data_IF_983077570393
#
_entry.id   IF_983077570393
#
_cell.length_a   1.000
_cell.length_b   1.000
_cell.length_c   1.000
_cell.angle_alpha   90.00
_cell.angle_beta   90.00
_cell.angle_gamma   90.00
#
_symmetry.space_group_name_H-M   'P 1'
#
loop_
_entity.id
_entity.type
_entity.pdbx_description
1 polymer ?
#
# COMPACT_ATOMS: atom_id res chain seq x y z
N UNK A 1 -19.89 7.19 11.05
CA UNK A 1 -18.99 8.36 11.16
C UNK A 1 -17.69 7.28 11.59
N UNK A 2 -18.03 6.33 12.63
CA UNK A 2 -16.35 5.51 12.84
C UNK A 2 -15.73 4.66 11.64
N UNK A 3 -16.85 4.10 10.81
CA UNK A 3 -16.10 3.76 9.72
C UNK A 3 -15.34 4.47 8.71
N UNK A 4 -15.62 5.44 9.05
CA UNK A 4 -15.21 6.66 7.99
C UNK A 4 -13.98 7.07 8.55
N UNK A 5 -14.06 7.30 9.88
CA UNK A 5 -12.31 7.52 10.39
C UNK A 5 -11.36 6.54 10.31
N UNK A 6 -12.06 5.19 10.42
CA UNK A 6 -10.74 4.19 10.10
C UNK A 6 -10.26 3.89 8.76
N UNK A 7 -11.28 4.34 8.25
CA UNK A 7 -10.62 4.39 6.50
C UNK A 7 -9.71 5.57 5.98
N UNK A 8 -10.67 6.33 7.31
CA UNK A 8 -8.88 8.02 6.53
C UNK A 8 -7.84 7.78 7.66
N UNK A 9 -8.22 7.14 8.91
CA UNK A 9 -6.49 6.73 9.47
C UNK A 9 -5.88 5.99 8.24
N UNK A 10 -6.04 4.81 7.79
CA UNK A 10 -5.52 4.30 6.74
C UNK A 10 -4.89 4.67 6.06
N UNK A 11 -5.82 5.32 5.02
CA UNK A 11 -5.13 6.18 3.92
C UNK A 11 -4.19 7.36 4.52
N UNK A 12 -3.91 8.40 5.57
CA UNK A 12 -2.60 8.53 5.90
C UNK A 12 -1.41 8.22 6.02
N UNK A 13 -1.50 6.51 5.85
CA UNK A 13 -0.17 5.50 6.20
C UNK A 13 -0.21 5.77 5.29
N UNK A 14 -0.71 5.72 3.93
CA UNK A 14 -0.69 5.20 2.42
C UNK A 14 0.43 6.03 1.80
N UNK A 15 1.16 6.82 1.60
CA UNK A 15 1.78 8.02 1.12
C UNK A 15 2.82 7.34 2.08
N UNK A 16 3.47 7.40 3.74
CA UNK A 16 4.49 6.54 4.18
C UNK A 16 5.31 5.25 3.73
N UNK A 17 4.28 4.57 3.85
CA UNK A 17 4.27 3.05 2.92
C UNK A 17 4.83 3.08 1.69
N UNK A 18 3.94 3.42 1.18
CA UNK A 18 4.51 3.54 -0.62
C UNK A 18 6.11 4.17 -0.81
N UNK A 19 6.34 5.28 0.18
CA UNK A 19 8.00 5.63 -0.18
C UNK A 19 8.67 5.14 0.58
N UNK A 20 8.48 3.99 1.03
CA UNK A 20 9.33 3.05 2.05
C UNK A 20 9.54 1.88 1.53
N UNK A 21 8.39 1.33 1.18
CA UNK A 21 8.33 -0.24 0.53
C UNK A 21 7.63 -0.88 -0.81
N UNK A 22 7.51 0.32 -1.14
CA UNK A 22 6.99 0.53 -2.68
C UNK A 22 5.70 0.29 -3.01
N UNK A 23 4.85 0.87 -4.37
CA UNK A 23 3.58 0.96 -4.50
C UNK A 23 3.02 -0.41 -4.51
N UNK A 24 3.79 -1.57 -4.99
CA UNK A 24 3.45 -2.69 -5.37
C UNK A 24 3.18 -3.39 -3.64
N UNK A 25 4.14 -3.98 -3.17
CA UNK A 25 4.30 -4.52 -2.25
C UNK A 25 3.59 -3.70 -0.72
N UNK A 26 3.41 -2.48 -0.71
CA UNK A 26 2.50 -1.67 -0.26
C UNK A 26 0.70 -2.21 -0.28
N UNK A 27 0.53 -2.19 -1.51
CA UNK A 27 -0.76 -2.11 -1.84
C UNK A 27 -1.32 -3.64 -1.75
N UNK A 28 -0.21 -4.58 -1.94
CA UNK A 28 -0.20 -6.22 -1.85
C UNK A 28 -0.43 -6.54 -0.26
N UNK A 29 0.29 -6.03 0.84
CA UNK A 29 -0.08 -6.09 1.71
C UNK A 29 -1.22 -5.72 2.88
N UNK A 30 -1.44 -4.28 2.34
CA UNK A 30 -2.51 -3.79 3.17
C UNK A 30 -3.53 -4.40 2.02
N UNK A 31 -3.96 -4.33 0.85
CA UNK A 31 -5.19 -5.39 0.31
C UNK A 31 -5.27 -6.79 1.03
N UNK A 32 -4.26 -7.51 0.79
CA UNK A 32 -4.78 -8.80 1.43
C UNK A 32 -5.19 -8.46 2.47
N UNK A 33 -4.70 -7.77 4.07
CA UNK A 33 -5.13 -7.53 5.08
C UNK A 33 -6.48 -6.94 5.17
N UNK A 34 -6.80 -6.11 4.59
CA UNK A 34 -8.26 -5.70 3.78
C UNK A 34 -9.11 -6.24 3.98
N UNK A 35 -8.80 -7.75 2.82
CA UNK A 35 -9.14 -8.90 2.22
C UNK A 35 -9.68 -9.81 3.49
N UNK A 36 -9.07 -9.93 3.96
CA UNK A 36 -8.88 -11.09 5.04
C UNK A 36 -9.90 -10.27 6.06
N UNK A 37 -9.38 -9.31 6.62
CA UNK A 37 -10.39 -8.74 7.70
C UNK A 37 -11.69 -8.50 7.18
N UNK A 38 -11.84 -7.99 6.03
CA UNK A 38 -13.62 -7.63 6.02
C UNK A 38 -14.18 -9.32 6.06
N UNK A 39 -13.83 -9.90 5.57
CA UNK A 39 -14.22 -11.51 5.13
C UNK A 39 -14.33 -11.66 6.61
N UNK A 40 -13.22 -12.10 7.13
CA UNK A 40 -13.31 -12.69 8.59
C UNK A 40 -14.68 -11.96 9.58
N UNK A 41 -14.65 -10.71 9.47
CA UNK A 41 -15.41 -9.76 10.30
C UNK A 41 -16.78 -10.27 9.54
N UNK A 42 -17.27 -10.50 8.59
CA UNK A 42 -18.18 -11.10 7.88
C UNK A 42 -18.19 -12.47 8.33
N UNK A 43 -17.72 -13.03 8.14
CA UNK A 43 -17.64 -14.75 8.18
C UNK A 43 -18.01 -15.12 9.35
N UNK A 44 -17.01 -14.54 10.35
CA UNK A 44 -17.39 -14.81 11.78
C UNK A 44 -18.00 -14.09 13.04
N UNK A 45 -18.32 -13.10 12.25
CA UNK A 45 -19.38 -11.90 13.15
C UNK A 45 -18.48 -11.58 14.29
N UNK A 46 -17.39 -11.59 13.48
CA UNK A 46 -16.33 -10.40 14.69
C UNK A 46 -16.70 -9.19 14.98
N UNK A 47 -16.59 -8.64 16.28
CA UNK A 47 -16.69 -7.36 16.25
C UNK A 47 -18.37 -7.02 17.17
N UNK A 48 -19.02 -8.45 17.23
CA UNK A 48 -20.33 -8.72 17.58
C UNK A 48 -22.09 -8.07 16.24
N UNK A 49 -21.20 -8.15 14.97
CA UNK A 49 -22.04 -8.31 13.70
C UNK A 49 -22.10 -9.44 13.70
N UNK A 50 -23.46 -9.85 12.67
CA UNK A 50 -23.98 -11.24 12.79
C UNK A 50 -23.32 -11.87 11.24
N UNK A 51 -22.84 -13.09 12.00
CA UNK A 51 -21.87 -14.06 11.49
C UNK A 51 -22.70 -14.29 9.68
N UNK A 52 -22.27 -14.12 8.72
CA UNK A 52 -22.98 -14.27 7.58
C UNK A 52 -22.33 -16.11 6.75
N UNK A 53 -22.86 -16.52 7.70
CA UNK A 53 -22.00 -18.23 6.43
C UNK A 53 -22.88 -18.50 5.23
N UNK A 54 -22.27 -18.05 4.51
CA UNK A 54 -22.44 -18.67 2.94
C UNK A 54 -22.49 -20.39 2.65
N UNK A 55 -23.58 -20.11 1.76
CA UNK A 55 -24.36 -21.86 1.96
C UNK A 55 -23.32 -23.28 1.57
N UNK A 56 -22.05 -22.63 1.13
CA UNK A 56 -21.27 -23.22 1.04
C UNK A 56 -19.52 -22.77 1.79
N UNK A 57 -19.30 -23.05 2.86
CA UNK A 57 -18.47 -22.49 3.41
C UNK A 57 -17.19 -22.91 2.41
N UNK A 58 -17.05 -24.03 2.53
CA UNK A 58 -15.99 -24.47 1.41
C UNK A 58 -15.58 -24.43 0.47
N UNK A 59 -16.44 -24.05 -0.78
CA UNK A 59 -16.21 -22.97 -1.37
C UNK A 59 -15.75 -21.66 -1.33
N UNK A 60 -16.22 -21.41 -0.47
CA UNK A 60 -15.97 -19.50 0.12
C UNK A 60 -14.40 -19.73 0.75
N UNK A 61 -13.63 -20.53 1.34
CA UNK A 61 -12.75 -20.51 1.91
C UNK A 61 -11.75 -20.94 0.49
N UNK A 62 -11.86 -21.99 -0.28
CA UNK A 62 -11.16 -22.24 -1.06
C UNK A 62 -11.09 -21.01 -2.49
N UNK A 63 -12.05 -20.48 -2.46
CA UNK A 63 -12.04 -19.17 -3.75
C UNK A 63 -11.54 -18.02 -3.01
N UNK A 64 -11.70 -17.62 -1.62
CA UNK A 64 -10.57 -16.66 -0.87
C UNK A 64 -8.86 -17.21 -1.40
N UNK A 65 -8.58 -18.32 -1.10
CA UNK A 65 -7.10 -18.68 -0.95
C UNK A 65 -6.62 -18.39 -2.80
N UNK A 66 -7.44 -18.60 -3.58
CA UNK A 66 -7.38 -18.25 -5.38
C UNK A 66 -7.21 -16.97 -5.53
N UNK A 67 -8.01 -16.15 -4.91
CA UNK A 67 -8.29 -14.85 -4.35
C UNK A 67 -6.98 -13.71 -4.11
N UNK A 68 -6.27 -14.72 -2.82
CA UNK A 68 -5.36 -14.13 -2.38
C UNK A 68 -3.86 -14.59 -3.31
N UNK A 69 -3.84 -15.77 -3.39
CA UNK A 69 -3.04 -16.19 -4.63
C UNK A 69 -2.90 -15.33 -6.06
N UNK A 70 -3.76 -15.09 -6.32
CA UNK A 70 -3.99 -14.04 -7.71
C UNK A 70 -3.53 -12.45 -7.56
N UNK A 71 -4.22 -12.31 -6.30
CA UNK A 71 -3.30 -11.15 -6.04
C UNK A 71 -2.15 -11.10 -5.86
N UNK A 72 -1.35 -12.43 -5.02
CA UNK A 72 0.00 -11.97 -5.01
C UNK A 72 0.47 -11.94 -7.17
N UNK A 73 0.20 -13.32 -7.35
CA UNK A 73 0.50 -12.81 -9.06
C UNK A 73 0.65 -11.82 -9.42
N UNK A 74 -0.59 -11.39 -9.15
CA UNK A 74 -0.81 -10.02 -9.93
C UNK A 74 0.79 -8.67 -9.37
N UNK A 75 0.87 -8.96 -8.19
CA UNK A 75 2.06 -8.07 -7.50
C UNK A 75 3.10 -7.88 -8.02
N UNK A 76 3.76 -9.32 -8.90
CA UNK A 76 4.63 -9.99 -9.58
C UNK A 76 4.60 -9.72 -11.10
N UNK A 77 3.64 -9.26 -11.55
CA UNK A 77 3.31 -8.75 -12.84
C UNK A 77 4.08 -7.53 -13.11
N UNK A 78 5.35 -7.08 -13.42
CA UNK A 78 6.10 -5.54 -13.92
C UNK A 78 5.43 -4.68 -15.04
N UNK A 79 4.34 -3.68 -14.71
CA UNK A 79 4.54 -2.69 -15.90
C UNK A 79 5.95 -2.22 -16.32
N UNK A 80 6.03 -2.26 -17.77
CA UNK A 80 7.02 -1.04 -17.85
C UNK A 80 6.82 0.48 -17.65
N UNK A 81 7.78 0.99 -17.40
CA UNK A 81 7.65 2.43 -16.58
C UNK A 81 7.90 3.13 -18.34
N UNK A 82 6.88 4.06 -18.24
CA UNK A 82 6.70 4.86 -19.65
C UNK A 82 7.68 5.25 -20.39
N UNK A 83 7.96 4.87 -21.80
CA UNK A 83 9.55 5.49 -22.46
C UNK A 83 8.98 7.32 -21.52
N UNK A 84 10.88 7.59 -20.82
CA UNK A 84 10.83 8.94 -20.46
C UNK A 84 10.79 9.71 -22.03
N UNK A 85 10.11 10.11 -22.47
CA UNK A 85 10.84 11.68 -22.96
C UNK A 85 12.00 12.44 -22.59
N UNK A 86 13.30 11.91 -23.45
CA UNK A 86 14.19 12.11 -23.29
C UNK A 86 14.36 13.76 -23.33
N UNK A 87 14.23 14.21 -22.27
CA UNK A 87 13.99 15.84 -21.48
C UNK A 87 14.60 16.08 -19.84
N UNK A 88 14.97 15.15 -19.61
CA UNK A 88 15.83 15.14 -18.11
C UNK A 88 17.20 15.25 -18.05
N UNK A 89 17.60 14.72 -19.28
CA UNK A 89 19.54 14.36 -19.07
C UNK A 89 20.40 15.56 -19.72
N UNK A 90 19.58 17.12 -19.24
CA UNK A 90 20.57 18.21 -19.27
C UNK A 90 20.75 19.49 -17.96
N UNK A 91 20.62 18.62 -16.71
CA UNK A 91 20.63 19.66 -15.97
C UNK A 91 20.79 18.88 -14.60
N UNK A 92 22.12 18.83 -14.67
CA UNK A 92 22.92 17.91 -13.38
C UNK A 92 24.33 17.98 -13.80
N UNK A 93 24.69 19.33 -13.45
CA UNK A 93 26.12 19.80 -13.62
C UNK A 93 27.01 19.11 -12.34
N UNK A 94 27.79 18.58 -12.79
CA UNK A 94 28.57 17.90 -11.68
C UNK A 94 30.30 18.61 -12.14
N UNK A 95 30.47 19.85 -10.34
CA UNK A 95 31.81 20.37 -10.87
C UNK A 95 32.82 19.45 -11.27
N UNK A 96 33.99 19.93 -11.94
CA UNK A 96 35.11 19.63 -12.58
C UNK A 96 36.26 19.79 -10.98
N UNK A 97 36.37 18.52 -10.83
CA UNK A 97 37.41 18.73 -9.92
C UNK A 97 38.90 18.75 -10.35
N UNK A 98 39.72 19.93 -10.99
CA UNK A 98 40.92 20.12 -11.46
C UNK A 98 42.06 19.48 -10.27
N UNK A 99 42.25 18.89 -10.54
CA UNK A 99 43.68 17.49 -9.87
C UNK A 99 44.83 18.61 -10.25
N UNK A 100 45.76 19.48 -9.59
CA UNK A 100 46.85 20.29 -10.03
C UNK A 100 47.82 19.12 -9.51
N UNK A 101 48.90 18.37 -10.53
CA UNK A 101 49.72 17.50 -10.01
C UNK A 101 51.26 18.58 -10.12
N UNK A 102 51.81 18.82 -9.17
CA UNK A 102 53.26 19.40 -8.83
C UNK A 102 54.16 18.37 -8.67
N UNK A 103 55.02 18.18 -9.22
CA UNK A 103 56.15 17.35 -9.03
C UNK A 103 57.99 17.93 -8.47
N UNK A 104 58.35 17.19 -7.68
CA UNK A 104 60.05 17.32 -6.55
C UNK A 104 60.16 16.60 -5.62
N UNK A 105 61.15 15.89 -5.35
CA UNK A 105 61.92 15.53 -6.15
C UNK A 105 63.00 14.41 -4.81
N UNK A 106 63.77 13.66 -5.70
CA UNK A 106 64.70 12.53 -4.87
C UNK A 106 65.45 12.68 -3.70
N UNK A 107 65.15 11.76 -2.50
CA UNK A 107 66.31 11.91 -1.60
C UNK A 107 66.18 10.96 -0.87
N UNK A 108 67.08 9.88 -0.37
CA UNK A 108 67.45 8.20 0.63
C UNK A 108 67.65 8.76 1.99
N UNK A 109 66.92 8.20 2.52
CA UNK A 109 67.03 7.19 3.76
C UNK A 109 66.29 6.29 3.95
N UNK A 110 66.76 4.91 3.61
CA UNK A 110 66.28 3.37 3.48
C UNK A 110 66.46 2.86 4.61
N UNK A 111 65.15 2.48 5.63
CA UNK A 111 65.71 1.58 6.61
C UNK A 111 64.78 1.23 7.68
N UNK A 112 64.83 2.08 8.30
CA UNK A 112 64.00 1.70 10.17
C UNK A 112 62.30 2.49 9.21
N UNK A 113 63.06 3.54 9.14
CA UNK A 113 60.68 4.32 9.55
C UNK A 113 59.78 4.18 8.61
N UNK A 114 60.30 3.25 7.54
CA UNK A 114 59.14 2.70 6.60
C UNK A 114 58.32 1.42 7.81
N UNK A 115 59.09 0.88 8.39
CA UNK A 115 58.42 -0.12 9.20
C UNK A 115 57.44 0.60 10.20
N UNK A 116 57.95 1.51 10.39
CA UNK A 116 56.80 2.46 11.47
C UNK A 116 55.75 2.98 10.22
N UNK A 117 56.01 3.63 9.31
CA UNK A 117 54.74 4.34 8.60
C UNK A 117 53.83 2.75 7.92
N UNK A 118 54.69 1.86 8.36
CA UNK A 118 53.81 0.80 7.08
C UNK A 118 52.87 -0.11 8.49
N UNK A 119 52.86 -0.33 9.81
CA UNK A 119 52.42 -0.39 11.06
C UNK A 119 51.07 1.03 10.70
N UNK A 120 51.91 2.17 11.07
CA UNK A 120 50.52 3.47 11.18
C UNK A 120 49.47 3.58 10.34
N UNK A 121 50.13 2.90 8.98
CA UNK A 121 48.89 3.05 7.50
C UNK A 121 48.08 1.43 7.90
N UNK A 122 48.60 0.17 8.38
CA UNK A 122 47.78 -0.71 8.67
C UNK A 122 47.00 -0.48 9.31
N UNK A 123 47.18 0.05 10.40
CA UNK A 123 46.52 0.52 11.53
C UNK A 123 44.90 1.75 11.22
N UNK A 124 45.50 2.82 10.46
CA UNK A 124 44.39 3.35 10.40
C UNK A 124 43.91 2.81 9.49
N UNK A 125 43.97 1.99 8.28
CA UNK A 125 43.50 1.77 7.30
C UNK A 125 42.01 0.19 7.79
N UNK A 126 42.90 -0.03 9.19
CA UNK A 126 41.93 -1.00 9.76
C UNK A 126 40.54 -0.19 10.49
N UNK A 127 41.05 0.83 10.63
CA UNK A 127 40.17 1.68 11.85
C UNK A 127 39.48 2.40 10.60
N UNK A 128 39.24 2.64 9.73
CA UNK A 128 38.64 3.37 8.52
C UNK A 128 37.93 2.50 8.37
N UNK A 129 38.48 0.87 7.72
CA UNK A 129 37.71 -0.29 7.74
C UNK A 129 36.39 -0.67 8.27
N UNK A 130 37.08 -0.54 9.62
CA UNK A 130 36.03 -0.97 11.05
C UNK A 130 35.16 -0.02 11.26
N UNK A 131 35.32 1.18 11.15
CA UNK A 131 34.06 2.46 11.15
C UNK A 131 33.32 2.33 9.72
N UNK A 132 33.76 2.38 8.41
CA UNK A 132 32.84 1.94 7.41
C UNK A 132 32.01 0.94 7.79
N UNK A 133 32.40 -0.22 8.00
CA UNK A 133 31.59 -1.32 8.17
C UNK A 133 30.48 -1.21 9.75
N UNK A 134 30.69 -0.48 10.42
CA UNK A 134 30.30 0.02 11.67
C UNK A 134 28.79 0.88 10.85
N UNK A 135 28.82 1.85 10.21
CA UNK A 135 28.06 3.19 9.49
C UNK A 135 27.52 2.18 8.82
N UNK A 136 28.22 1.14 7.74
CA UNK A 136 27.70 0.27 6.87
C UNK A 136 25.98 -0.49 7.36
N UNK A 137 26.38 -1.22 8.27
CA UNK A 137 25.92 -1.95 9.25
C UNK A 137 24.67 -1.09 9.95
N UNK A 138 24.95 0.03 10.79
CA UNK A 138 23.84 1.28 11.35
C UNK A 138 22.87 1.59 10.29
N UNK A 139 23.35 1.90 9.07
CA UNK A 139 22.84 2.28 7.94
C UNK A 139 21.36 0.91 7.42
N UNK A 140 22.25 0.15 7.18
CA UNK A 140 20.90 -1.50 6.93
C UNK A 140 19.75 -2.00 8.10
N UNK A 141 20.74 -1.22 8.74
CA UNK A 141 19.23 -1.32 10.30
C UNK A 141 18.51 -0.53 10.41
N UNK A 142 18.89 0.71 9.86
CA UNK A 142 18.13 1.99 9.91
C UNK A 142 17.02 1.86 8.86
N UNK A 143 18.02 1.64 7.82
CA UNK A 143 16.76 0.70 6.40
C UNK A 143 16.15 -0.37 6.77
N UNK A 144 16.39 -1.58 7.70
CA UNK A 144 15.34 -2.74 7.91
C UNK A 144 13.95 -2.53 8.57
N UNK A 145 14.63 -1.35 10.07
CA UNK A 145 13.59 -0.94 10.90
C UNK A 145 12.67 0.05 10.17
N UNK A 146 12.87 0.68 9.17
CA UNK A 146 12.07 1.65 8.43
C UNK A 146 10.97 0.90 7.40
N UNK A 147 11.94 -0.22 6.99
CA UNK A 147 10.98 -1.34 6.66
C UNK A 147 9.94 -1.66 6.96
N UNK A 148 10.13 -2.89 8.16
CA UNK A 148 9.77 -2.92 9.18
C UNK A 148 8.45 -2.35 9.75
N UNK A 149 8.57 -0.82 10.04
CA UNK A 149 8.07 -0.10 10.22
C UNK A 149 6.70 0.13 9.18
N UNK A 150 7.09 0.16 8.24
CA UNK A 150 6.08 0.22 6.92
C UNK A 150 4.99 -1.13 6.72
N UNK A 151 5.78 -2.06 7.03
CA UNK A 151 5.12 -3.23 7.03
C UNK A 151 3.98 -3.45 8.16
N UNK A 152 4.29 -2.85 9.55
CA UNK A 152 3.80 -3.00 10.23
C UNK A 152 2.42 -1.92 10.16
N UNK A 153 3.01 -0.88 9.52
CA UNK A 153 1.90 0.39 9.12
C UNK A 153 0.85 -0.30 8.02
N UNK A 154 1.41 -0.82 6.98
CA UNK A 154 0.66 -1.66 6.40
C UNK A 154 -0.69 -2.38 6.84
N UNK A 155 -0.31 -3.22 7.53
CA UNK A 155 -1.60 -4.29 8.54
C UNK A 155 -2.26 -3.26 8.91
N UNK A 156 -1.77 -2.22 9.56
CA UNK A 156 -2.55 -1.74 10.50
C UNK A 156 -3.88 -0.87 9.68
N UNK A 157 -3.27 -0.17 8.17
CA UNK A 157 -3.74 0.24 8.01
C UNK A 157 -4.83 -0.73 7.13
N UNK A 158 -4.78 -1.80 6.66
CA UNK A 158 -5.60 -3.19 5.75
C UNK A 158 -6.61 -3.14 6.90
N UNK A 159 -6.13 -3.35 8.09
CA UNK A 159 -7.11 -3.77 9.04
C UNK A 159 -8.33 -2.45 9.61
N UNK A 160 -7.89 -1.28 9.26
CA UNK A 160 -8.54 0.10 9.27
C UNK A 160 -9.68 -0.10 8.05
N UNK A 161 -9.05 -0.46 6.61
CA UNK A 161 -10.05 -0.89 5.54
C UNK A 161 -10.75 -1.90 6.20
N UNK A 162 -10.31 -3.00 6.44
CA UNK A 162 -11.33 -4.32 6.28
C UNK A 162 -12.11 -4.05 6.98
N UNK A 163 -12.02 -2.89 8.72
CA UNK A 163 -13.27 -3.00 9.58
C UNK A 163 -13.93 -1.40 9.43
N UNK A 164 -13.78 -0.83 8.08
CA UNK A 164 -14.35 0.48 7.55
C UNK A 164 -16.26 0.49 7.65
N UNK A 165 -16.29 -1.08 7.14
CA UNK A 165 -18.19 -0.99 6.96
C UNK A 165 -18.30 -1.73 8.88
N UNK A 166 -17.51 -1.87 9.19
CA UNK A 166 -18.28 -2.87 10.60
C UNK A 166 -19.00 -2.56 11.67
N UNK A 167 -19.24 -0.86 11.64
CA UNK A 167 -19.31 -0.19 12.51
C UNK A 167 -21.29 -0.05 12.10
N UNK A 168 -21.07 0.41 10.57
CA UNK A 168 -22.45 0.72 9.74
C UNK A 168 -23.32 -1.09 10.26
N UNK A 169 -22.75 -1.75 9.74
CA UNK A 169 -23.14 -3.74 10.01
C UNK A 169 -23.91 -3.50 11.38
N UNK A 170 -22.39 -3.27 12.26
CA UNK A 170 -22.91 -3.30 13.89
C UNK A 170 -24.09 -3.05 14.31
N UNK A 171 -24.73 -1.85 13.67
CA UNK A 171 -25.25 -0.96 13.78
C UNK A 171 -27.43 -1.74 13.08
N UNK A 172 -27.46 -2.06 11.86
CA UNK A 172 -27.60 -2.46 11.35
C UNK A 172 -28.19 -4.61 12.04
N UNK A 173 -27.10 -4.69 12.39
CA UNK A 173 -27.46 -6.72 13.01
C UNK A 173 -27.76 -6.00 14.62
N UNK A 174 -27.74 -4.93 15.41
CA UNK A 174 -28.14 -4.37 16.62
C UNK A 174 -29.05 -3.56 16.91
N UNK A 175 -30.37 -3.99 16.32
CA UNK A 175 -31.24 -2.58 15.97
C UNK A 175 -31.90 -2.39 17.91
N UNK A 176 -31.89 -3.16 18.50
CA UNK A 176 -32.12 -3.22 19.98
C UNK A 176 -31.49 -1.74 20.31
N UNK A 177 -30.26 -1.98 20.00
CA UNK A 177 -29.52 -1.21 21.15
C UNK A 177 -29.68 0.59 20.66
N UNK A 178 -29.90 1.31 19.46
CA UNK A 178 -30.61 1.74 18.57
C UNK A 178 -31.50 2.58 18.21
N UNK A 179 -32.12 3.61 18.30
CA UNK A 179 -33.05 4.31 18.50
C UNK A 179 -33.66 4.47 16.66
N UNK A 180 -34.34 3.37 16.25
CA UNK A 180 -34.88 3.54 14.37
C UNK A 180 -33.77 3.79 13.79
N UNK A 181 -32.70 2.25 13.72
CA UNK A 181 -31.69 1.99 13.10
C UNK A 181 -32.09 1.97 11.84
N UNK A 182 -31.89 2.35 10.13
CA UNK A 182 -32.23 1.90 8.98
C UNK A 182 -31.48 0.66 8.87
N UNK A 183 -32.09 0.13 8.18
CA UNK A 183 -31.62 -1.04 7.52
C UNK A 183 -30.95 -1.05 5.90
N UNK A 184 -30.82 0.05 5.45
CA UNK A 184 -30.28 0.28 4.13
C UNK A 184 -28.85 0.73 4.71
N UNK A 185 -27.85 -0.07 3.82
CA UNK A 185 -26.67 0.54 4.41
C UNK A 185 -26.16 2.16 3.71
N UNK A 186 -26.95 2.35 2.53
CA UNK A 186 -27.24 3.61 2.02
C UNK A 186 -27.84 4.70 2.62
N UNK A 187 -28.21 4.16 4.00
CA UNK A 187 -28.70 5.72 4.90
C UNK A 187 -27.51 6.32 5.56
N UNK A 188 -26.92 5.50 5.83
CA UNK A 188 -25.23 5.41 6.82
C UNK A 188 -24.23 5.52 6.01
N UNK A 189 -24.13 6.39 4.76
CA UNK A 189 -23.14 6.51 3.85
C UNK A 189 -22.85 7.99 4.18
N UNK A 190 -24.19 9.10 4.41
CA UNK A 190 -23.83 10.33 4.41
C UNK A 190 -22.84 10.31 6.09
N UNK A 191 -23.11 9.50 6.96
CA UNK A 191 -22.65 9.73 7.98
C UNK A 191 -20.72 9.42 7.91
N UNK A 192 -20.78 8.18 7.07
CA UNK A 192 -19.06 7.64 6.90
C UNK A 192 -18.86 8.23 6.49
N UNK A 193 -18.94 9.48 5.59
CA UNK A 193 -18.29 10.71 4.67
C UNK A 193 -18.26 11.72 5.61
N UNK A 194 -18.84 11.97 6.21
CA UNK A 194 -18.60 13.02 7.64
C UNK A 194 -17.27 12.63 8.65
N UNK A 195 -17.46 11.33 8.82
CA UNK A 195 -16.45 10.66 9.45
C UNK A 195 -14.77 10.99 8.73
N UNK A 196 -15.00 10.55 7.62
CA UNK A 196 -13.75 10.98 6.55
C UNK A 196 -13.23 12.45 6.79
N UNK A 197 -14.37 13.32 6.32
CA UNK A 197 -14.24 14.73 6.06
C UNK A 197 -13.46 15.72 7.76
N UNK A 198 -14.72 15.02 8.64
CA UNK A 198 -13.95 15.71 9.96
C UNK A 198 -12.40 14.87 10.07
N UNK A 199 -11.88 13.45 9.97
CA UNK A 199 -10.45 13.21 10.44
C UNK A 199 -9.95 13.72 9.82
N UNK A 200 -10.02 13.98 8.48
CA UNK A 200 -8.93 14.43 7.19
C UNK A 200 -8.94 15.95 7.77
N UNK A 201 -9.93 16.87 8.05
CA UNK A 201 -9.45 17.93 8.59
C UNK A 201 -8.48 18.12 9.68
N UNK A 202 -9.21 17.59 10.94
CA UNK A 202 -8.71 17.38 12.01
C UNK A 202 -6.74 17.25 11.66
N UNK A 203 -6.12 15.86 10.83
CA UNK A 203 -5.04 15.81 10.66
C UNK A 203 -4.72 17.24 9.45
N UNK A 204 -5.08 17.53 8.58
CA UNK A 204 -4.76 19.01 8.01
C UNK A 204 -4.98 19.97 8.83
N UNK A 205 -5.66 20.32 9.98
CA UNK A 205 -5.15 21.24 11.29
C UNK A 205 -3.99 20.82 11.93
N UNK A 206 -3.40 20.03 12.15
CA UNK A 206 -2.33 19.31 12.49
C UNK A 206 -1.01 19.61 12.04
N UNK A 207 -1.23 19.06 10.85
CA UNK A 207 -0.45 19.74 9.68
C UNK A 207 -0.01 21.08 9.33
N UNK A 208 -1.26 21.88 9.36
CA UNK A 208 -1.10 23.42 9.04
C UNK A 208 -0.35 23.73 10.52
N UNK A 209 -0.50 23.60 11.85
CA UNK A 209 -0.39 24.34 12.55
C UNK A 209 1.67 23.54 13.07
N UNK A 210 1.80 22.46 12.67
CA UNK A 210 3.14 21.90 12.75
C UNK A 210 3.91 22.69 11.65
N UNK A 211 3.50 22.79 10.35
CA UNK A 211 4.06 23.74 9.20
C UNK A 211 3.63 25.07 9.78
N UNK A 212 3.16 25.45 10.77
CA UNK A 212 3.53 27.02 11.36
C UNK A 212 2.85 27.60 10.25
N UNK A 213 1.57 27.69 9.59
CA UNK A 213 0.75 27.76 8.62
C UNK A 213 1.74 28.46 7.42
N UNK A 214 2.26 27.35 7.25
CA UNK A 214 3.10 27.16 5.71
C UNK A 214 3.06 25.64 5.05
N UNK A 215 1.30 25.06 5.39
CA UNK A 215 1.97 24.20 4.30
C UNK A 215 2.12 24.25 3.02
N UNK A 216 3.05 22.98 2.07
CA UNK A 216 2.68 22.75 0.95
C UNK A 216 1.53 21.78 0.44
N UNK A 217 1.34 22.79 -0.54
CA UNK A 217 0.10 22.18 -1.47
C UNK A 217 0.16 22.79 -2.81
N UNK A 218 0.20 21.66 -3.72
CA UNK A 218 0.69 21.73 -5.18
C UNK A 218 -0.59 22.28 -5.71
N UNK A 219 -0.75 23.37 -6.56
CA UNK A 219 -2.08 24.01 -6.99
C UNK A 219 -2.71 23.11 -8.39
N UNK A 220 -1.66 22.17 -8.74
CA UNK A 220 -1.74 21.45 -9.98
C UNK A 220 -2.75 20.38 -9.55
N UNK A 221 -2.53 19.63 -8.37
CA UNK A 221 -2.88 18.73 -7.85
C UNK A 221 -4.61 18.83 -7.36
N UNK A 222 -4.80 19.91 -7.33
CA UNK A 222 -6.07 20.50 -6.59
C UNK A 222 -7.44 19.69 -7.48
N UNK A 223 -7.67 20.24 -8.73
CA UNK A 223 -8.86 19.70 -9.38
C UNK A 223 -8.67 18.14 -9.60
N UNK A 224 -7.45 17.72 -9.78
CA UNK A 224 -7.49 16.16 -10.03
C UNK A 224 -7.78 15.50 -8.82
N UNK A 225 -7.38 16.07 -7.56
CA UNK A 225 -7.91 15.34 -6.38
C UNK A 225 -9.24 14.94 -6.25
N UNK A 226 -9.85 16.03 -6.43
CA UNK A 226 -11.43 16.55 -6.22
C UNK A 226 -12.20 15.28 -7.40
N UNK A 227 -12.06 14.95 -8.55
CA UNK A 227 -12.38 14.62 -9.73
C UNK A 227 -12.27 12.92 -8.96
N UNK A 228 -10.84 12.79 -8.91
CA UNK A 228 -10.94 11.31 -8.25
C UNK A 228 -11.58 10.90 -6.79
N UNK A 229 -11.88 12.15 -5.48
CA UNK A 229 -12.74 12.15 -4.71
C UNK A 229 -14.39 11.64 -5.36
N UNK A 230 -14.83 12.41 -6.01
CA UNK A 230 -16.45 12.06 -6.89
C UNK A 230 -16.07 10.39 -7.25
N UNK A 231 -15.26 9.79 -8.00
CA UNK A 231 -15.22 8.72 -8.41
C UNK A 231 -15.05 7.75 -7.41
N UNK A 232 -14.28 7.75 -6.51
CA UNK A 232 -14.04 6.99 -5.20
C UNK A 232 -15.44 7.47 -4.68
N UNK A 233 -16.60 8.42 -4.27
CA UNK A 233 -17.76 8.33 -3.65
C UNK A 233 -18.81 7.71 -4.68
N UNK A 234 -18.46 7.02 -5.58
CA UNK A 234 -19.52 6.64 -6.68
C UNK A 234 -18.73 5.19 -6.45
N UNK A 235 -17.93 4.69 -6.38
CA UNK A 235 -17.28 3.47 -6.04
C UNK A 235 -17.91 2.78 -4.24
N UNK A 236 -17.63 4.13 -3.51
CA UNK A 236 -18.21 3.49 -2.17
C UNK A 236 -19.58 3.28 -1.68
N UNK A 237 -20.16 4.08 -2.69
CA UNK A 237 -21.55 4.06 -2.68
C UNK A 237 -22.13 2.74 -3.05
N UNK A 238 -21.10 2.30 -4.38
CA UNK A 238 -21.59 0.89 -4.85
C UNK A 238 -21.66 -0.28 -4.32
N UNK A 239 -19.80 -0.19 -2.57
CA UNK A 239 -19.46 -0.91 -2.14
C UNK A 239 -20.23 -1.08 -0.92
N UNK A 240 -21.13 0.03 -0.71
CA UNK A 240 -21.51 -0.02 0.64
C UNK A 240 -23.40 -0.94 0.41
N UNK A 241 -23.89 -0.62 -0.59
CA UNK A 241 -24.57 -1.75 -1.75
C UNK A 241 -24.69 -2.92 -1.50
N UNK A 242 -23.32 -3.11 -2.36
CA UNK A 242 -22.75 -4.57 -2.53
C UNK A 242 -22.45 -5.62 -0.90
N UNK A 243 -22.24 -4.99 0.09
CA UNK A 243 -22.47 -5.60 1.63
C UNK A 243 -23.46 -5.90 1.91
N UNK A 244 -24.49 -4.84 1.44
CA UNK A 244 -25.70 -5.42 1.65
C UNK A 244 -26.40 -6.26 1.43
N UNK A 245 -26.45 -6.66 -0.17
CA UNK A 245 -26.75 -7.86 -0.67
C UNK A 245 -25.97 -8.86 -0.70
N UNK A 246 -24.89 -8.81 -0.76
CA UNK A 246 -23.88 -10.27 -0.82
C UNK A 246 -23.21 -10.49 0.41
N UNK A 247 -23.52 -9.67 1.36
CA UNK A 247 -22.46 -9.82 2.88
C UNK A 247 -20.64 -9.38 2.43
N UNK A 248 -20.44 -9.40 3.80
CA UNK A 248 -19.15 -8.98 3.67
C UNK A 248 -17.83 -9.93 3.21
N UNK A 249 -18.33 -11.41 3.41
CA UNK A 249 -17.78 -12.86 3.12
C UNK A 249 -17.55 -13.06 1.83
N UNK A 250 -18.56 -12.17 1.06
CA UNK A 250 -18.20 -12.28 -0.72
C UNK A 250 -17.97 -11.14 -1.39
N UNK A 251 -18.18 -10.17 -0.70
CA UNK A 251 -17.86 -8.44 -1.41
C UNK A 251 -16.40 -7.96 -1.23
N UNK A 252 -15.38 -8.83 -0.09
CA UNK A 252 -14.70 -8.48 0.70
C UNK A 252 -13.54 -8.73 -0.74
N UNK A 253 -13.29 -10.54 -0.83
CA UNK A 253 -12.81 -11.01 -2.05
C UNK A 253 -12.67 -10.65 -3.36
N UNK A 254 -14.30 -10.37 -3.91
CA UNK A 254 -14.19 -9.84 -5.16
C UNK A 254 -13.98 -8.15 -5.40
N UNK A 255 -13.67 -7.36 -4.48
CA UNK A 255 -13.22 -5.93 -4.56
C UNK A 255 -11.73 -5.94 -4.06
N UNK A 256 -11.25 -6.90 -3.59
CA UNK A 256 -9.75 -7.01 -4.00
C UNK A 256 -8.83 -7.48 -5.09
N UNK A 257 -9.42 -8.02 -5.77
CA UNK A 257 -8.94 -8.29 -6.66
C UNK A 257 -9.25 -7.65 -8.58
N UNK A 258 -10.73 -7.98 -8.22
CA UNK A 258 -11.68 -7.16 -9.31
C UNK A 258 -10.70 -5.75 -10.22
N UNK A 259 -10.88 -4.41 -9.44
CA UNK A 259 -9.63 -3.65 -9.57
C UNK A 259 -8.94 -3.66 -10.27
N UNK A 260 -7.86 -4.62 -9.64
CA UNK A 260 -6.84 -5.23 -10.25
C UNK A 260 -6.86 -5.56 -12.02
N UNK A 261 -7.56 -6.44 -11.86
CA UNK A 261 -7.79 -7.24 -12.58
C UNK A 261 -8.27 -6.35 -14.22
N UNK A 262 -8.92 -5.81 -14.11
CA UNK A 262 -9.54 -4.55 -14.78
C UNK A 262 -8.26 -3.33 -15.51
N UNK A 263 -7.48 -2.80 -13.81
CA UNK A 263 -6.46 -2.31 -14.49
C UNK A 263 -5.69 -2.86 -15.14
N UNK A 264 -4.96 -4.48 -14.72
CA UNK A 264 -4.29 -5.37 -16.24
C UNK A 264 -4.59 -5.47 -17.44
N UNK A 265 -5.84 -5.69 -17.36
CA UNK A 265 -6.86 -5.52 -18.50
C UNK A 265 -6.76 -4.33 -19.54
N UNK A 266 -6.51 -3.37 -19.06
CA UNK A 266 -6.55 -1.98 -19.48
C UNK A 266 -5.01 -2.08 -19.90
N UNK A 267 -3.95 -1.86 -18.97
CA UNK A 267 -2.84 -1.73 -19.40
C UNK A 267 -1.74 -2.82 -20.41
N UNK A 268 -3.29 -3.84 -20.65
CA UNK A 268 -2.71 -4.74 -21.98
C UNK A 268 -3.27 -4.38 -22.76
N UNK A 269 -4.37 -4.30 -23.22
CA UNK A 269 -5.09 -3.57 -24.47
C UNK A 269 -4.95 -2.49 -25.09
N UNK A 270 -4.94 -1.00 -23.84
CA UNK A 270 -4.86 -0.25 -24.42
C UNK A 270 -3.23 0.69 -24.80
N UNK A 271 -2.53 -0.13 -23.30
CA UNK A 271 -1.06 0.61 -23.30
C UNK A 271 -0.21 -0.29 -24.18
N UNK A 272 -0.07 -1.89 -24.05
CA UNK A 272 0.19 -2.78 -24.65
C UNK A 272 1.98 -2.86 -24.26
N UNK A 273 1.99 -2.19 -23.08
CA UNK A 273 3.03 -2.47 -22.24
C UNK A 273 3.85 -3.46 -22.03
N UNK A 274 3.00 -5.08 -21.78
CA UNK A 274 3.55 -5.84 -21.29
C UNK A 274 4.77 -7.10 -22.52
N UNK A 275 5.45 -7.44 -22.44
CA UNK A 275 6.12 -8.35 -23.05
C UNK A 275 5.69 -9.81 -22.54
N UNK A 276 5.65 -10.99 -23.54
CA UNK A 276 5.11 -12.21 -24.05
C UNK A 276 5.66 -12.61 -22.49
N UNK A 277 6.23 -12.83 -22.38
CA UNK A 277 7.12 -13.72 -20.99
C UNK A 277 5.88 -13.39 -19.80
N UNK A 278 6.10 -11.80 -19.27
CA UNK A 278 5.10 -11.23 -18.75
C UNK A 278 3.78 -11.74 -18.96
N UNK A 279 3.38 -11.44 -19.99
CA UNK A 279 1.82 -11.81 -20.74
C UNK A 279 1.14 -12.84 -19.98
N UNK A 280 2.39 -13.97 -20.08
CA UNK A 280 1.61 -15.43 -19.53
C UNK A 280 1.69 -15.78 -18.07
N UNK A 281 2.11 -14.77 -17.21
CA UNK A 281 2.22 -14.74 -15.78
C UNK A 281 0.98 -13.84 -15.53
N UNK A 282 0.27 -12.92 -16.36
CA UNK A 282 -0.67 -11.59 -16.11
C UNK A 282 -2.02 -13.37 -16.42
N UNK A 283 -1.93 -13.78 -17.63
CA UNK A 283 -2.91 -14.67 -17.73
C UNK A 283 -3.07 -15.12 -16.76
N UNK A 284 -2.09 -16.24 -16.35
CA UNK A 284 -2.40 -16.82 -15.43
C UNK A 284 -3.38 -16.54 -13.96
N UNK A 285 -2.59 -15.02 -13.55
CA UNK A 285 -3.48 -14.12 -12.86
C UNK A 285 -4.71 -14.15 -13.14
N UNK A 286 -4.80 -13.75 -14.16
CA UNK A 286 -6.66 -13.28 -14.59
C UNK A 286 -7.34 -14.71 -14.37
N UNK A 287 -6.92 -15.72 -14.64
CA UNK A 287 -7.47 -17.43 -15.11
C UNK A 287 -7.79 -17.66 -13.15
N UNK A 288 -6.39 -17.56 -12.51
CA UNK A 288 -6.74 -17.92 -11.07
C UNK A 288 -7.58 -16.84 -10.10
N UNK A 289 -7.74 -15.48 -10.84
CA UNK A 289 -8.47 -14.44 -9.78
C UNK A 289 -9.48 -15.00 -10.33
N UNK A 290 -10.03 -14.78 -11.73
CA UNK A 290 -11.92 -15.45 -12.22
C UNK A 290 -12.44 -16.64 -11.53
N UNK A 291 -11.32 -17.79 -11.37
CA UNK A 291 -12.24 -18.60 -10.83
C UNK A 291 -12.41 -18.89 -9.46
N UNK A 292 -11.22 -18.01 -8.36
CA UNK A 292 -11.58 -17.20 -7.00
C UNK A 292 -12.59 -16.74 -6.76
N UNK A 293 -12.78 -15.97 -7.90
CA UNK A 293 -14.17 -14.86 -7.45
C UNK A 293 -15.41 -15.26 -7.62
N UNK A 294 -15.48 -16.31 -8.90
CA UNK A 294 -16.47 -17.45 -9.26
C UNK A 294 -16.95 -18.34 -8.25
N UNK A 295 -16.07 -18.95 -7.50
CA UNK A 295 -16.01 -19.57 -6.42
C UNK A 295 -16.85 -18.78 -5.05
N UNK A 296 -16.30 -17.50 -4.67
CA UNK A 296 -16.59 -16.59 -3.63
C UNK A 296 -18.62 -16.48 -3.99
N UNK A 297 -18.57 -16.36 -5.13
CA UNK A 297 -19.51 -15.74 -5.57
C UNK A 297 -20.72 -16.74 -5.87
N UNK A 298 -20.30 -17.56 -6.26
CA UNK A 298 -21.48 -19.16 -6.06
C UNK A 298 -21.42 -19.90 -4.74
N UNK A 299 -20.67 -19.59 -3.73
CA UNK A 299 -20.84 -20.24 -2.21
C UNK A 299 -21.88 -19.34 -1.69
N UNK A 300 -22.61 -18.32 -2.39
CA UNK A 300 -23.69 -17.54 -1.73
C UNK A 300 -24.90 -18.83 -2.21
N UNK A 301 -24.94 -19.17 -3.02
CA UNK A 301 -26.34 -20.17 -3.95
C UNK A 301 -26.02 -21.62 -3.97
N UNK A 302 -25.09 -21.78 -3.85
CA UNK A 302 -24.75 -23.40 -3.41
C UNK A 302 -24.08 -23.45 -2.33
#
# INVERSE_FOLDING_TARGET
>A
MLGGLLWAIGNLTAIPIIKTIGLGMGILIWGTVNCVVGWATGRFGLFGVNASTPSSPNLNYLGLVFVIVGGILFAFVRPKPPLSTKRDSLQQGSPIIIRREEPQNTNIEEGESLVEQQIDEEERVNIETTENNINLSRMNSDGMKKRVLAVVASIFAGIGYGSTFTPVIYIQDNPQHFKNPSKNAIDYVFSHFTGIYLTSTFVLLIYIAYKQNKPYMDNALVFPSLLAGVLWAVAMLAWFLANDILSQAITFPINATLPGLIASLWSVFYFKEIEIEDLKLLLCAVCVTIFGVTLVGLSKTI
#
